data_IF_761015958185
#
_entry.id   IF_761015958185
#
_cell.length_a   1.000
_cell.length_b   1.000
_cell.length_c   1.000
_cell.angle_alpha   90.00
_cell.angle_beta   90.00
_cell.angle_gamma   90.00
#
_symmetry.space_group_name_H-M   'P 1'
#
loop_
_entity.id
_entity.type
_entity.pdbx_description
1 polymer ?
#
# COMPACT_ATOMS: atom_id res chain seq x y z
N UNK A 1 11.30 13.35 2.24
CA UNK A 1 10.09 13.64 3.42
C UNK A 1 8.71 14.23 3.14
N UNK A 2 8.73 15.21 1.77
CA UNK A 2 7.85 16.12 1.55
C UNK A 2 6.63 15.36 0.72
N UNK A 3 7.31 14.19 -0.15
CA UNK A 3 6.36 13.47 -0.86
C UNK A 3 5.69 12.47 -0.11
N UNK A 4 5.91 11.53 0.86
CA UNK A 4 5.43 11.09 1.59
C UNK A 4 4.10 11.41 2.24
N UNK A 5 4.71 12.74 3.18
CA UNK A 5 3.60 13.47 3.87
C UNK A 5 2.42 14.01 3.01
N UNK A 6 3.01 14.39 1.24
CA UNK A 6 1.66 15.09 0.78
C UNK A 6 0.80 13.25 0.37
N UNK A 7 1.34 12.76 -0.50
CA UNK A 7 0.86 11.09 -0.09
C UNK A 7 -0.41 10.75 0.64
N UNK A 8 0.25 10.56 2.14
CA UNK A 8 -0.45 10.57 3.62
C UNK A 8 -1.83 11.49 3.74
N UNK A 9 -1.80 13.11 3.25
CA UNK A 9 -2.38 13.97 3.00
C UNK A 9 -3.22 13.72 1.95
N UNK A 10 -2.99 13.28 0.98
CA UNK A 10 -3.91 12.84 0.23
C UNK A 10 -5.09 11.70 0.20
N UNK A 11 -4.76 10.79 0.86
CA UNK A 11 -4.92 9.52 1.28
C UNK A 11 -5.88 10.27 2.52
N UNK A 12 -5.23 11.21 3.43
CA UNK A 12 -6.45 11.96 4.14
C UNK A 12 -7.60 12.65 3.80
N UNK A 13 -7.34 13.39 2.57
CA UNK A 13 -8.23 13.79 1.73
C UNK A 13 -9.42 12.78 0.83
N UNK A 14 -8.95 11.54 0.63
CA UNK A 14 -9.38 10.75 -0.31
C UNK A 14 -10.54 9.93 0.47
N UNK A 15 -9.72 9.17 1.40
CA UNK A 15 -10.50 8.04 2.45
C UNK A 15 -10.71 9.02 3.60
N UNK A 16 -11.95 9.40 3.73
CA UNK A 16 -12.80 10.08 4.87
C UNK A 16 -12.26 9.58 6.29
N UNK A 17 -12.30 10.54 6.93
CA UNK A 17 -12.35 10.09 8.77
C UNK A 17 -13.73 9.63 8.65
N UNK A 18 -13.75 8.24 9.79
CA UNK A 18 -14.67 7.97 10.60
C UNK A 18 -14.13 9.07 12.00
N UNK A 19 -15.37 9.32 12.64
CA UNK A 19 -16.02 10.42 13.94
C UNK A 19 -14.66 9.75 14.69
N UNK A 20 -14.09 10.69 15.04
CA UNK A 20 -12.83 10.51 16.59
C UNK A 20 -13.46 9.95 17.47
N UNK A 21 -12.76 8.68 17.96
CA UNK A 21 -12.24 8.52 19.26
C UNK A 21 -10.97 9.20 19.87
N UNK A 22 -11.73 10.38 20.93
CA UNK A 22 -10.66 10.98 21.73
C UNK A 22 -9.38 10.61 22.20
N UNK A 23 -8.33 11.26 20.96
CA UNK A 23 -7.35 11.91 21.46
C UNK A 23 -6.61 12.03 19.86
N UNK A 24 -6.12 13.00 20.02
CA UNK A 24 -5.10 13.91 19.47
C UNK A 24 -4.00 13.41 19.21
N UNK A 25 -3.21 12.43 18.57
CA UNK A 25 -2.10 12.39 18.19
C UNK A 25 -1.75 13.37 16.83
N UNK A 26 -0.41 13.99 17.55
CA UNK A 26 0.15 15.15 15.98
C UNK A 26 -0.30 14.71 14.79
N UNK A 27 -0.41 16.11 14.13
CA UNK A 27 -0.30 15.69 12.81
C UNK A 27 0.72 15.54 11.63
N UNK A 28 1.83 15.46 12.51
CA UNK A 28 3.03 15.32 12.07
C UNK A 28 4.22 13.96 12.91
N UNK A 29 3.58 13.23 13.27
CA UNK A 29 3.87 11.86 14.16
C UNK A 29 4.30 11.33 12.54
N UNK A 30 5.25 10.30 12.69
CA UNK A 30 5.82 9.38 11.88
C UNK A 30 5.12 8.34 11.77
N UNK A 31 4.44 7.57 10.58
CA UNK A 31 3.40 7.06 10.60
C UNK A 31 4.10 5.42 11.33
N UNK A 32 3.19 5.02 12.32
CA UNK A 32 3.45 3.82 13.48
C UNK A 32 4.08 2.58 12.71
N UNK A 33 5.70 2.12 13.34
CA UNK A 33 6.10 0.64 12.05
C UNK A 33 5.62 -0.81 12.95
N UNK A 34 4.30 -0.64 14.02
CA UNK A 34 4.50 -1.74 14.33
C UNK A 34 2.79 -2.38 14.04
N UNK A 35 3.12 -3.04 13.64
CA UNK A 35 1.74 -4.19 12.62
C UNK A 35 0.32 -3.81 13.26
N UNK A 36 0.63 -3.92 14.99
CA UNK A 36 -0.51 -4.32 15.87
C UNK A 36 -1.59 -3.31 15.78
N UNK A 37 -0.98 -1.62 15.08
CA UNK A 37 -2.08 -0.59 14.88
C UNK A 37 -3.16 -0.95 13.68
N UNK A 38 -3.09 -1.99 13.33
CA UNK A 38 -4.37 -2.70 12.20
C UNK A 38 -4.80 -3.46 13.05
N UNK A 39 -5.81 -2.84 12.94
CA UNK A 39 -6.93 -3.44 13.40
C UNK A 39 -7.82 -4.63 13.12
N UNK A 40 -7.74 -4.72 11.84
CA UNK A 40 -8.53 -5.88 10.86
C UNK A 40 -7.69 -7.07 11.08
N UNK A 41 -7.88 -8.34 11.94
CA UNK A 41 -6.93 -8.94 11.55
C UNK A 41 -6.48 -10.28 10.23
N UNK A 42 -7.55 -9.78 9.45
CA UNK A 42 -7.37 -10.55 7.87
C UNK A 42 -5.97 -9.38 7.32
N UNK A 43 -6.36 -8.28 7.44
CA UNK A 43 -5.61 -7.54 6.52
C UNK A 43 -3.83 -7.34 7.39
N UNK A 44 -4.50 -7.39 8.72
CA UNK A 44 -2.58 -7.37 9.94
C UNK A 44 -1.66 -8.67 9.10
N UNK A 45 -2.42 -9.58 9.34
CA UNK A 45 -2.37 -11.10 8.58
C UNK A 45 -1.39 -11.00 6.61
N UNK A 46 -2.28 -10.32 5.99
CA UNK A 46 -1.80 -10.27 5.02
C UNK A 46 -0.45 -9.06 4.45
N UNK A 47 -0.25 -8.25 5.73
CA UNK A 47 0.74 -7.32 5.37
C UNK A 47 1.86 -7.94 6.46
N UNK A 48 1.56 -8.46 7.50
CA UNK A 48 2.92 -9.88 8.29
C UNK A 48 3.64 -10.61 6.94
N UNK A 49 2.52 -11.11 5.89
CA UNK A 49 3.31 -12.40 4.59
C UNK A 49 4.05 -11.08 3.92
N UNK A 50 3.78 -9.59 3.35
CA UNK A 50 4.59 -8.97 2.78
C UNK A 50 5.74 -8.63 3.62
N UNK A 51 5.67 -8.28 4.97
CA UNK A 51 6.64 -8.02 6.10
C UNK A 51 7.87 -8.87 5.52
N UNK A 52 7.18 -10.38 5.91
CA UNK A 52 8.21 -11.37 5.28
C UNK A 52 8.88 -11.54 4.43
N UNK A 53 7.83 -11.65 3.01
CA UNK A 53 8.34 -11.54 1.86
C UNK A 53 9.79 -10.30 1.47
N UNK A 54 9.67 -8.94 2.11
CA UNK A 54 10.34 -7.96 1.61
C UNK A 54 11.61 -8.56 3.12
N UNK A 55 11.99 -9.08 4.33
CA UNK A 55 13.08 -9.28 4.67
C UNK A 55 13.50 -10.41 3.84
N UNK A 56 13.28 -11.51 3.57
CA UNK A 56 13.10 -12.71 2.77
C UNK A 56 14.09 -12.27 1.37
N UNK A 57 13.69 -11.47 0.73
CA UNK A 57 14.19 -11.30 -0.73
C UNK A 57 15.01 -10.51 -0.62
N UNK A 58 14.85 -8.94 0.06
CA UNK A 58 15.52 -7.21 0.01
C UNK A 58 16.32 -7.40 1.40
N UNK A 59 16.22 -7.84 2.17
CA UNK A 59 16.30 -7.70 3.60
C UNK A 59 15.94 -6.41 4.42
N UNK A 60 14.71 -6.19 4.24
CA UNK A 60 14.26 -5.08 4.48
C UNK A 60 13.85 -4.81 6.20
N UNK A 61 14.72 -4.00 6.25
CA UNK A 61 14.24 -3.34 8.09
C UNK A 61 12.74 -3.46 8.83
N UNK A 62 12.10 -4.01 9.46
CA UNK A 62 11.07 -3.54 9.82
C UNK A 62 10.88 -1.76 10.38
N UNK A 63 11.69 -1.43 10.92
CA UNK A 63 11.95 0.05 10.91
C UNK A 63 11.49 1.23 9.37
N UNK A 64 11.96 0.25 8.50
CA UNK A 64 11.54 0.81 7.26
C UNK A 64 10.11 0.42 7.07
N UNK A 65 9.31 0.19 7.50
CA UNK A 65 7.69 -0.26 7.12
C UNK A 65 6.76 0.66 7.92
N UNK A 66 5.82 0.50 7.53
CA UNK A 66 5.07 1.56 8.25
C UNK A 66 3.72 1.58 7.93
N UNK A 67 2.28 1.82 8.83
CA UNK A 67 1.16 1.26 8.25
C UNK A 67 0.18 2.38 8.79
N UNK A 68 -1.16 2.12 8.04
CA UNK A 68 -1.96 3.26 8.52
C UNK A 68 -3.50 2.37 8.81
N UNK A 69 -3.95 2.74 9.84
CA UNK A 69 -5.71 1.93 10.05
C UNK A 69 -5.99 2.81 9.54
N UNK A 70 -7.52 2.57 9.17
CA UNK A 70 -8.36 3.15 8.51
C UNK A 70 -10.30 2.59 9.04
N UNK A 71 -11.08 3.35 9.22
CA UNK A 71 -12.22 2.16 9.01
C UNK A 71 -12.80 1.16 7.92
N UNK A 72 -12.31 1.75 6.40
CA UNK A 72 -12.32 0.29 5.94
C UNK A 72 -11.76 0.26 4.90
N UNK A 73 -10.42 -0.09 5.51
CA UNK A 73 -8.86 -0.64 4.86
C UNK A 73 -7.40 -0.40 5.94
N UNK A 74 -6.41 -0.64 5.49
CA UNK A 74 -4.86 -0.09 6.46
C UNK A 74 -4.05 -0.22 4.59
N UNK A 75 -2.97 0.74 5.30
CA UNK A 75 -2.05 0.83 4.02
C UNK A 75 -0.82 0.64 4.91
N UNK A 76 0.01 0.36 3.72
CA UNK A 76 1.72 -0.35 4.25
C UNK A 76 2.43 0.66 3.25
N UNK A 77 3.59 0.93 3.53
CA UNK A 77 4.19 1.73 3.31
C UNK A 77 5.31 1.10 3.70
N UNK A 78 6.68 1.05 2.65
CA UNK A 78 8.27 0.43 2.79
C UNK A 78 9.35 2.12 2.01
N UNK A 79 9.86 2.08 3.00
CA UNK A 79 10.70 3.11 2.88
C UNK A 79 12.54 2.36 2.38
N UNK A 80 12.77 1.77 1.91
CA UNK A 80 13.25 0.45 2.05
C UNK A 80 13.87 0.98 0.49
N UNK A 81 15.60 1.22 0.48
CA UNK A 81 16.01 1.89 -0.83
C UNK A 81 15.96 1.00 -1.81
N UNK A 82 15.95 -0.23 -1.34
CA UNK A 82 16.15 -1.06 -2.41
C UNK A 82 15.23 -1.73 -3.15
N UNK A 83 13.66 -2.13 -2.51
CA UNK A 83 12.68 -2.07 -2.79
C UNK A 83 11.70 -1.54 -1.81
N UNK A 84 10.94 -0.89 -2.50
CA UNK A 84 9.58 -0.06 -1.23
C UNK A 84 8.39 -0.01 -2.09
N UNK A 85 7.72 -1.00 -2.08
CA UNK A 85 6.28 -0.78 -2.33
C UNK A 85 5.36 -0.01 -1.47
N UNK A 86 4.04 0.50 -1.90
CA UNK A 86 3.54 1.34 -0.86
C UNK A 86 2.11 0.58 -1.42
N UNK A 87 1.32 0.10 -0.52
CA UNK A 87 -0.17 -0.42 -0.71
C UNK A 87 -1.32 -0.16 -0.10
N UNK A 88 -2.45 -0.62 -0.41
CA UNK A 88 -3.44 0.15 0.56
C UNK A 88 -4.63 -1.34 0.38
N UNK A 89 -5.07 -1.96 1.33
CA UNK A 89 -6.27 -2.83 1.43
C UNK A 89 -7.25 -2.06 1.65
N UNK A 90 -8.34 -2.30 1.06
CA UNK A 90 -10.02 -1.95 1.16
C UNK A 90 -10.82 -2.94 1.53
N UNK A 91 -11.46 -3.09 2.47
CA UNK A 91 -12.90 -4.09 3.13
C UNK A 91 -13.95 -3.56 2.08
N UNK A 92 -14.08 -1.80 2.74
CA UNK A 92 -15.20 -1.29 1.16
C UNK A 92 -14.70 -0.42 0.72
N UNK A 93 -14.85 -0.05 -0.73
CA UNK A 93 -14.36 0.56 -1.65
C UNK A 93 -15.06 2.55 -1.09
N UNK A 94 -16.38 2.07 -1.35
CA UNK A 94 -17.21 2.96 -1.11
C UNK A 94 -17.16 4.07 -2.23
N UNK A 95 -16.83 3.22 -3.40
CA UNK A 95 -17.47 3.54 -4.77
C UNK A 95 -15.72 4.27 -5.38
N UNK A 96 -14.68 4.41 -4.34
CA UNK A 96 -14.03 5.14 -4.67
C UNK A 96 -12.77 4.49 -5.81
N UNK A 97 -12.60 5.39 -6.98
CA UNK A 97 -12.03 5.13 -8.14
C UNK A 97 -12.90 4.29 -8.79
N UNK A 98 -14.32 4.08 -8.91
CA UNK A 98 -14.55 2.57 -9.55
C UNK A 98 -14.35 2.05 -8.67
N UNK A 99 -13.67 1.38 -7.58
CA UNK A 99 -12.53 0.39 -7.54
C UNK A 99 -13.88 -0.76 -6.70
N UNK A 100 -13.79 -1.88 -6.63
CA UNK A 100 -14.96 -2.84 -6.20
C UNK A 100 -14.80 -3.52 -4.47
N UNK A 101 -15.46 -3.29 -3.78
CA UNK A 101 -15.09 -3.54 -2.49
C UNK A 101 -13.93 -5.10 -2.25
N UNK A 102 -13.24 -5.17 -1.42
CA UNK A 102 -12.34 -6.24 -0.81
C UNK A 102 -11.27 -6.26 -1.80
N UNK A 103 -10.38 -4.93 -2.16
CA UNK A 103 -9.74 -4.84 -2.96
C UNK A 103 -8.16 -4.38 -2.47
N UNK A 104 -6.85 -4.70 -2.48
CA UNK A 104 -5.53 -4.74 -2.78
C UNK A 104 -5.35 -4.03 -3.85
N UNK A 105 -4.87 -2.17 -3.42
CA UNK A 105 -4.00 -1.81 -4.43
C UNK A 105 -2.49 -1.57 -4.36
N UNK A 106 -1.86 -1.82 -5.47
CA UNK A 106 -0.74 -1.57 -5.42
C UNK A 106 -0.60 -0.20 -5.94
N UNK A 107 0.24 1.15 -5.20
CA UNK A 107 -0.05 2.75 -5.19
C UNK A 107 1.42 2.95 -5.79
N UNK A 108 2.34 2.71 -5.18
CA UNK A 108 3.83 2.88 -6.10
C UNK A 108 5.14 2.15 -5.23
N UNK A 109 6.10 1.71 -6.36
CA UNK A 109 7.20 1.12 -6.04
C UNK A 109 8.44 2.10 -6.28
N UNK A 110 9.00 1.93 -5.50
CA UNK A 110 10.38 2.44 -5.70
C UNK A 110 11.78 1.71 -5.25
N UNK A 111 12.72 2.30 -5.73
CA UNK A 111 14.24 2.01 -5.59
C UNK A 111 15.09 2.35 -6.18
N UNK A 112 16.38 2.69 -5.73
CA UNK A 112 17.20 2.53 -6.23
C UNK A 112 18.32 2.34 -7.29
N UNK A 113 17.69 1.11 -7.52
CA UNK A 113 18.04 -0.17 -8.71
C UNK A 113 18.01 0.42 -10.10
N UNK A 114 18.68 -0.09 -11.43
CA UNK A 114 18.22 -0.17 -12.44
C UNK A 114 17.05 -0.71 -13.00
N UNK A 115 16.07 -0.07 -13.89
CA UNK A 115 15.02 -0.15 -14.27
C UNK A 115 14.32 -1.94 -14.78
N UNK A 116 15.64 -2.03 -15.22
CA UNK A 116 15.37 -3.62 -15.79
C UNK A 116 14.99 -4.38 -14.36
N UNK A 117 16.06 -4.56 -13.66
CA UNK A 117 16.01 -4.96 -11.74
C UNK A 117 14.63 -4.77 -11.47
N UNK A 118 14.52 -3.72 -11.44
CA UNK A 118 12.91 -3.25 -11.30
C UNK A 118 11.77 -3.76 -11.86
N UNK A 119 11.68 -3.90 -12.88
CA UNK A 119 10.85 -5.13 -13.67
C UNK A 119 10.70 -6.04 -13.41
N UNK A 120 11.96 -6.89 -13.27
CA UNK A 120 11.90 -8.24 -12.92
C UNK A 120 11.28 -8.91 -11.30
N UNK A 121 11.69 -7.79 -10.17
CA UNK A 121 10.96 -7.61 -9.20
C UNK A 121 9.86 -7.62 -9.01
N UNK A 122 9.38 -6.29 -9.34
CA UNK A 122 7.82 -6.24 -9.58
C UNK A 122 6.70 -7.01 -10.21
N UNK A 123 7.95 -7.91 -11.03
CA UNK A 123 7.05 -8.89 -11.46
C UNK A 123 6.90 -10.34 -10.39
N UNK A 124 7.50 -10.63 -9.80
CA UNK A 124 7.42 -11.40 -9.45
C UNK A 124 6.83 -11.07 -7.81
N UNK A 125 6.96 -9.47 -7.52
CA UNK A 125 6.27 -9.65 -6.41
C UNK A 125 5.01 -9.27 -6.99
N UNK A 126 4.41 -8.69 -7.89
CA UNK A 126 2.98 -8.96 -8.03
C UNK A 126 1.99 -10.39 -8.49
N UNK A 127 3.00 -11.20 -8.32
CA UNK A 127 2.50 -12.70 -8.29
C UNK A 127 2.90 -13.33 -6.98
N UNK A 128 3.57 -12.68 -6.17
CA UNK A 128 3.39 -12.82 -4.68
C UNK A 128 1.94 -11.99 -4.14
N UNK A 129 1.86 -11.13 -4.86
CA UNK A 129 0.35 -10.27 -4.01
C UNK A 129 -0.72 -11.18 -4.72
N UNK A 130 -1.07 -11.33 -5.68
CA UNK A 130 -2.00 -12.10 -6.32
C UNK A 130 -2.22 -13.14 -5.41
N UNK A 131 -0.95 -13.97 -5.26
CA UNK A 131 -1.61 -15.63 -4.45
C UNK A 131 -1.88 -15.41 -3.29
N UNK A 132 -1.35 -13.99 -2.22
CA UNK A 132 -1.35 -13.45 -1.10
C UNK A 132 -3.01 -13.10 -1.20
N UNK A 133 -3.45 -12.36 -1.99
CA UNK A 133 -5.28 -12.19 -2.29
C UNK A 133 -6.14 -13.12 -2.41
N UNK A 134 -5.37 -14.46 -2.96
CA UNK A 134 -6.78 -15.69 -3.02
C UNK A 134 -6.24 -16.30 -1.42
N UNK A 135 -5.09 -16.30 -1.24
CA UNK A 135 -4.94 -17.23 0.02
C UNK A 135 -5.76 -16.53 1.82
N UNK A 136 -5.76 -14.70 1.10
CA UNK A 136 -6.56 -13.98 2.54
C UNK A 136 -8.26 -13.06 2.17
N UNK A 137 -8.18 -14.42 0.99
CA UNK A 137 -9.82 -13.65 0.49
C UNK A 137 -10.10 -12.54 0.06
N UNK A 138 -9.35 -11.63 -0.78
CA UNK A 138 -9.14 -10.54 -1.21
C UNK A 138 -9.16 -10.47 -2.65
N UNK A 139 -10.88 -10.09 -3.09
CA UNK A 139 -11.05 -10.50 -4.18
C UNK A 139 -10.40 -9.88 -5.69
N UNK A 140 -10.14 -8.86 -5.21
CA UNK A 140 -9.88 -7.93 -6.45
C UNK A 140 -7.94 -7.85 -5.87
N UNK A 141 -6.94 -7.02 -7.18
CA UNK A 141 -6.07 -6.79 -6.97
C UNK A 141 -6.41 -5.44 -8.61
N UNK A 142 -5.70 -4.35 -7.69
CA UNK A 142 -5.45 -3.18 -8.54
C UNK A 142 -4.26 -2.31 -8.33
N UNK A 143 -3.69 -1.83 -9.62
CA UNK A 143 -2.51 -1.64 -9.85
C UNK A 143 -2.91 -0.02 -10.27
N UNK A 144 -2.24 1.19 -9.40
CA UNK A 144 -2.53 2.79 -9.81
C UNK A 144 -1.29 2.55 -10.26
N UNK A 145 -1.40 3.77 -11.81
CA UNK A 145 -0.68 4.37 -12.30
C UNK A 145 -0.26 5.99 -12.78
N UNK A 146 0.41 6.23 -12.20
CA UNK A 146 0.70 7.71 -12.13
C UNK A 146 0.64 8.06 -13.26
N UNK A 147 -0.37 9.71 -13.92
CA UNK A 147 -1.45 10.16 -14.69
C UNK A 147 0.02 11.45 -14.91
N UNK A 148 0.58 11.25 -13.99
CA UNK A 148 1.45 13.18 -14.29
C UNK A 148 2.71 12.89 -14.90
N UNK A 149 2.96 11.68 -15.12
CA UNK A 149 4.44 11.16 -15.26
C UNK A 149 4.07 10.21 -16.52
N UNK A 150 4.08 9.60 -17.62
CA UNK A 150 3.68 8.26 -18.05
C UNK A 150 5.13 7.41 -18.03
N UNK A 151 6.07 7.28 -17.83
CA UNK A 151 7.33 7.00 -17.81
C UNK A 151 7.98 7.15 -16.45
N UNK A 152 7.92 7.71 -15.32
CA UNK A 152 8.17 7.37 -14.14
C UNK A 152 7.39 7.20 -12.62
N UNK A 153 7.42 5.96 -12.37
CA UNK A 153 6.78 5.25 -10.93
C UNK A 153 6.83 5.79 -9.92
N UNK A 154 7.71 7.06 -9.45
CA UNK A 154 7.97 7.34 -8.17
C UNK A 154 6.95 8.41 -7.77
N UNK A 155 5.66 9.27 -8.04
CA UNK A 155 4.82 9.97 -7.59
C UNK A 155 3.25 9.83 -8.43
N UNK A 156 2.07 8.95 -7.66
CA UNK A 156 1.00 9.15 -8.08
C UNK A 156 0.34 10.80 -8.12
N UNK A 157 0.06 11.49 -8.35
CA UNK A 157 -1.19 12.97 -8.25
C UNK A 157 -2.61 12.87 -8.72
N UNK A 158 -2.35 11.65 -9.64
CA UNK A 158 -3.46 11.27 -10.50
C UNK A 158 -3.59 10.13 -10.90
N UNK A 159 -4.16 9.31 -11.27
CA UNK A 159 -4.42 7.87 -11.64
C UNK A 159 -5.49 7.19 -11.96
N UNK A 160 -5.09 6.61 -13.54
CA UNK A 160 -6.14 5.63 -13.64
C UNK A 160 -5.94 3.96 -12.90
N UNK A 161 -6.70 3.49 -12.41
CA UNK A 161 -7.06 2.29 -11.57
C UNK A 161 -6.99 1.60 -12.73
N UNK A 162 -6.49 -0.05 -12.91
CA UNK A 162 -6.72 -0.92 -13.54
C UNK A 162 -7.32 -2.10 -12.63
N UNK A 163 -8.06 -2.51 -12.07
CA UNK A 163 -8.66 -3.73 -11.29
C UNK A 163 -8.63 -4.68 -12.00
N UNK A 164 -7.94 -5.66 -11.48
CA UNK A 164 -8.09 -7.36 -12.07
C UNK A 164 -8.94 -8.36 -10.78
N UNK A 165 -10.01 -8.72 -11.46
CA UNK A 165 -10.98 -9.51 -10.61
C UNK A 165 -10.08 -10.96 -10.49
N UNK A 166 -9.66 -11.67 -9.39
CA UNK A 166 -9.32 -12.53 -8.94
C UNK A 166 -10.36 -13.96 -8.99
N UNK A 167 -10.65 -14.65 -10.01
CA UNK A 167 -11.29 -15.80 -9.88
C UNK A 167 -10.59 -16.85 -9.52
#
# INVERSE_FOLDING_TARGET
MKTLNQLLSRVKSIFGLKATPATATTPNAEPPTDLSVVSNPRISVAFAAIEKYLAENYSTPTDNLSYQDYANGASFFSKDAIFAPSLVILTDSDGLYNLPDNVMMLVSVTSTKDENWLIEELGKFILFLKGLCTTHRIQHFAIAFSKDKPDHPATVKTADVTCIRLY
#
